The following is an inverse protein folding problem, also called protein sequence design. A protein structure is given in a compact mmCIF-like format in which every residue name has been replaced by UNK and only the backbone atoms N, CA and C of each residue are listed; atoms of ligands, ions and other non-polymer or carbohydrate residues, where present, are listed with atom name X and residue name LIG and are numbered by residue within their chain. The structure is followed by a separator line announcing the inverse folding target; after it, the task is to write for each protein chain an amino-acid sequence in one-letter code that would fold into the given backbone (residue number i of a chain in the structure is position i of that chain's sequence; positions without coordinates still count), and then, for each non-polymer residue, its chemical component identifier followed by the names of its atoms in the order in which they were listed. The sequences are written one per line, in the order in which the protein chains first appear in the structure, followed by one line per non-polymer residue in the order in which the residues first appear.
data_IF_123766164555
#
_entry.id   IF_123766164555
#
_cell.length_a   1.000
_cell.length_b   1.000
_cell.length_c   1.000
_cell.angle_alpha   90.00
_cell.angle_beta   90.00
_cell.angle_gamma   90.00
#
_symmetry.space_group_name_H-M   'P 1'
#
loop_
_entity.id
_entity.type
_entity.pdbx_description
1 polymer ?
#
# COMPACT_ATOMS: atom_id res chain seq x y z
N UNK A 1 21.37 -15.72 27.73
CA UNK A 1 21.28 -16.04 26.88
C UNK A 1 20.43 -15.31 25.76
N UNK A 2 20.91 -14.19 25.35
CA UNK A 2 20.57 -13.10 24.70
C UNK A 2 19.29 -13.69 23.79
N UNK A 3 18.07 -13.37 23.68
CA UNK A 3 16.64 -13.04 22.89
C UNK A 3 17.62 -12.19 21.44
N UNK A 4 17.86 -12.91 20.79
CA UNK A 4 17.85 -12.25 18.91
C UNK A 4 16.27 -12.80 18.90
N UNK A 5 15.24 -11.68 18.43
CA UNK A 5 13.87 -12.12 17.90
C UNK A 5 13.83 -11.80 16.80
N UNK A 6 15.19 -11.90 15.90
CA UNK A 6 15.59 -12.83 14.79
C UNK A 6 14.12 -11.78 13.44
N UNK A 7 14.00 -10.73 14.00
CA UNK A 7 13.06 -10.14 13.26
C UNK A 7 12.81 -10.08 11.08
N UNK A 8 14.81 -10.89 11.12
CA UNK A 8 14.70 -11.68 9.59
C UNK A 8 13.60 -12.80 9.38
N UNK A 9 13.36 -13.70 10.23
CA UNK A 9 12.47 -14.60 9.65
C UNK A 9 10.84 -14.60 10.04
N UNK A 10 10.64 -13.13 10.22
CA UNK A 10 9.29 -12.89 10.29
C UNK A 10 9.12 -12.68 8.83
N UNK A 11 7.86 -12.49 8.52
CA UNK A 11 6.83 -12.31 7.22
C UNK A 11 7.57 -10.80 7.06
N UNK A 12 7.48 -10.20 5.78
CA UNK A 12 7.91 -9.14 5.56
C UNK A 12 7.02 -7.85 6.29
N UNK A 13 5.83 -7.95 6.08
CA UNK A 13 4.94 -6.95 6.63
C UNK A 13 5.22 -6.83 8.13
N UNK A 14 5.53 -8.16 8.91
CA UNK A 14 5.96 -7.93 10.17
C UNK A 14 7.07 -7.47 11.13
N UNK A 15 8.35 -7.21 9.69
CA UNK A 15 9.33 -7.37 9.85
C UNK A 15 10.11 -5.92 9.31
N UNK A 16 9.03 -5.24 8.41
CA UNK A 16 9.56 -3.72 8.04
C UNK A 16 8.72 -3.11 9.03
N UNK A 17 7.44 -3.44 9.87
CA UNK A 17 6.75 -2.76 10.22
C UNK A 17 7.10 -2.47 12.13
N UNK A 18 7.89 -3.46 12.52
CA UNK A 18 8.59 -3.76 13.65
C UNK A 18 9.62 -2.96 13.51
N UNK A 19 10.47 -2.88 12.19
CA UNK A 19 11.96 -2.35 11.93
C UNK A 19 11.96 -0.79 12.12
N UNK A 20 10.55 0.06 11.39
CA UNK A 20 10.17 0.99 11.24
C UNK A 20 9.67 1.70 12.50
N UNK A 21 8.65 0.65 13.51
CA UNK A 21 8.58 1.38 14.58
C UNK A 21 9.25 2.20 15.16
N UNK A 22 10.37 1.61 15.35
CA UNK A 22 11.53 1.93 16.64
C UNK A 22 11.33 1.61 17.77
N UNK A 23 11.26 0.69 18.18
CA UNK A 23 10.66 0.23 19.59
C UNK A 23 11.22 1.21 20.37
N UNK A 24 10.56 2.18 20.35
CA UNK A 24 10.52 2.93 22.15
C UNK A 24 9.90 1.89 23.38
N UNK A 25 11.15 1.69 23.76
CA UNK A 25 11.58 0.42 25.35
C UNK A 25 10.14 0.44 25.94
N UNK A 26 9.24 1.93 26.20
CA UNK A 26 8.20 1.38 26.93
C UNK A 26 7.21 0.13 26.59
N UNK A 27 6.76 -0.19 25.63
CA UNK A 27 5.83 -0.95 25.27
C UNK A 27 6.92 -2.47 25.23
N UNK A 28 8.36 -2.50 25.27
CA UNK A 28 8.61 -3.90 25.50
C UNK A 28 9.00 -4.57 27.11
N UNK A 29 9.24 -3.00 27.92
CA UNK A 29 9.64 -3.42 29.63
C UNK A 29 8.12 -3.21 29.76
N UNK A 30 6.93 -3.02 29.35
CA UNK A 30 5.77 -3.01 29.97
C UNK A 30 5.48 -4.86 30.41
N UNK A 31 6.22 -5.45 30.11
CA UNK A 31 6.12 -7.03 30.26
C UNK A 31 7.42 -7.72 31.13
N UNK A 32 8.41 -6.70 31.65
CA UNK A 32 9.53 -7.30 32.36
C UNK A 32 10.00 -6.05 32.34
N UNK A 33 10.26 -5.94 34.10
CA UNK A 33 11.05 -4.58 35.24
C UNK A 33 12.39 -4.26 34.23
N UNK A 34 12.75 -3.42 34.54
CA UNK A 34 13.98 -2.52 34.73
C UNK A 34 14.94 -3.64 34.94
N UNK A 35 16.25 -4.06 34.17
CA UNK A 35 17.52 -4.08 34.38
C UNK A 35 17.85 -3.89 32.87
N UNK A 36 19.47 -4.20 33.01
CA UNK A 36 20.34 -4.36 31.82
C UNK A 36 20.22 -5.53 30.79
N UNK A 37 19.78 -6.46 31.10
CA UNK A 37 18.80 -6.92 29.94
C UNK A 37 18.07 -6.68 28.71
N UNK A 38 17.47 -5.75 29.57
CA UNK A 38 16.47 -4.49 28.47
C UNK A 38 17.12 -3.70 27.59
N UNK A 39 18.37 -3.45 27.67
CA UNK A 39 19.15 -2.68 26.81
C UNK A 39 19.92 -3.81 26.01
N UNK A 40 20.36 -5.04 26.31
CA UNK A 40 20.57 -5.75 24.78
C UNK A 40 19.66 -6.35 24.39
N UNK A 41 18.34 -5.97 24.58
CA UNK A 41 16.92 -6.92 24.08
C UNK A 41 16.84 -5.30 22.86
N UNK A 42 17.13 -4.22 23.31
CA UNK A 42 16.99 -2.99 22.37
C UNK A 42 18.33 -2.64 21.42
N UNK A 43 18.77 -3.03 21.85
CA UNK A 43 20.04 -3.48 20.94
C UNK A 43 20.06 -4.49 19.88
N UNK A 44 19.62 -5.25 20.34
CA UNK A 44 19.53 -6.82 19.33
C UNK A 44 18.53 -6.29 18.00
N UNK A 45 16.82 -5.74 18.68
CA UNK A 45 16.11 -5.22 18.47
C UNK A 45 16.32 -4.03 17.32
N UNK A 46 17.71 -3.29 17.48
CA UNK A 46 17.82 -2.30 16.26
C UNK A 46 18.83 -3.03 15.42
N UNK A 47 19.42 -3.65 15.67
CA UNK A 47 20.98 -4.63 14.92
C UNK A 47 19.58 -5.50 13.87
N UNK A 48 18.82 -6.20 14.26
CA UNK A 48 17.99 -6.75 13.36
C UNK A 48 17.16 -5.87 12.50
N UNK A 49 16.35 -4.96 13.40
CA UNK A 49 15.73 -3.78 12.45
C UNK A 49 16.70 -3.62 11.07
N UNK A 50 18.18 -2.70 11.80
CA UNK A 50 18.52 -2.13 11.05
C UNK A 50 18.72 -3.34 9.49
N UNK A 51 18.95 -4.04 9.50
CA UNK A 51 19.26 -5.29 8.64
C UNK A 51 18.36 -5.55 7.73
N UNK A 52 17.36 -5.38 8.13
CA UNK A 52 15.60 -5.32 7.84
C UNK A 52 15.69 -4.03 6.70
N UNK A 53 15.89 -3.09 7.05
CA UNK A 53 15.75 -1.72 6.52
C UNK A 53 16.61 -2.01 5.23
N UNK A 54 17.86 -2.18 5.89
CA UNK A 54 19.19 -2.36 4.42
C UNK A 54 18.55 -3.06 3.46
N UNK A 55 17.50 -4.46 3.85
CA UNK A 55 17.30 -5.63 2.43
C UNK A 55 16.53 -4.32 1.91
N UNK A 56 15.01 -3.80 2.45
CA UNK A 56 14.33 -2.90 2.02
C UNK A 56 15.15 -2.00 0.91
N UNK A 57 16.14 -1.32 1.40
CA UNK A 57 16.65 0.02 0.62
C UNK A 57 17.47 -1.12 -0.23
N UNK A 58 17.70 -2.10 -0.35
CA UNK A 58 18.73 -2.89 -1.82
C UNK A 58 17.74 -2.99 -2.79
N UNK A 59 16.23 -3.05 -2.68
CA UNK A 59 14.98 -3.39 -3.77
C UNK A 59 15.29 -2.25 -4.58
N UNK A 60 14.55 -2.59 -5.86
CA UNK A 60 14.21 -1.44 -6.79
C UNK A 60 13.22 -0.26 -6.08
N UNK A 61 13.59 1.05 -6.64
CA UNK A 61 13.05 1.97 -5.88
C UNK A 61 11.87 2.44 -5.36
N UNK A 62 10.89 1.48 -6.99
CA UNK A 62 9.60 1.36 -6.72
C UNK A 62 8.87 0.34 -5.63
N UNK A 63 10.23 -0.84 -5.34
CA UNK A 63 9.34 -1.90 -4.65
C UNK A 63 9.78 -1.27 -3.29
N UNK A 64 10.77 -0.45 -3.03
CA UNK A 64 11.18 0.09 -1.50
C UNK A 64 10.14 1.28 -1.21
N UNK A 65 9.63 1.66 -2.30
CA UNK A 65 8.52 2.93 -2.07
C UNK A 65 7.42 2.23 -1.25
N UNK A 66 7.22 0.96 -2.18
CA UNK A 66 5.61 0.00 -2.11
C UNK A 66 5.50 -0.35 -0.50
N UNK A 67 6.90 -1.04 -0.62
CA UNK A 67 7.29 -1.52 1.12
C UNK A 67 6.95 -0.46 2.71
N UNK A 68 7.70 0.69 1.88
CA UNK A 68 7.31 1.28 2.71
C UNK A 68 6.20 2.33 2.87
N UNK A 69 5.21 2.23 1.67
CA UNK A 69 4.19 3.08 1.81
C UNK A 69 3.07 1.53 2.53
N UNK A 70 3.13 0.38 2.20
CA UNK A 70 2.44 -0.69 2.41
C UNK A 70 2.60 -1.51 4.41
N UNK A 71 3.83 -1.48 4.63
CA UNK A 71 4.21 -1.96 5.62
C UNK A 71 4.94 -1.11 6.73
N UNK A 72 5.52 0.26 6.42
CA UNK A 72 6.38 0.94 7.81
C UNK A 72 5.24 1.62 8.42
N UNK A 73 5.50 1.38 9.81
CA UNK A 73 4.84 2.60 11.29
C UNK A 73 4.21 3.99 10.90
N UNK A 74 3.42 4.16 10.68
CA UNK A 74 2.56 5.11 10.52
C UNK A 74 3.40 6.55 11.20
N UNK A 75 3.69 7.94 9.99
CA UNK A 75 4.91 8.26 10.18
C UNK A 75 6.40 8.20 10.35
N UNK A 76 6.48 7.01 9.00
CA UNK A 76 7.77 6.78 8.52
C UNK A 76 8.29 7.10 7.16
N UNK A 77 6.81 6.96 6.40
CA UNK A 77 6.74 7.13 4.87
C UNK A 77 6.93 8.94 4.94
N UNK A 78 7.91 9.06 4.21
CA UNK A 78 7.94 10.42 4.14
C UNK A 78 7.34 10.85 2.69
N UNK A 79 6.39 11.83 2.64
CA UNK A 79 5.59 12.64 1.56
C UNK A 79 6.02 12.01 0.17
N UNK A 80 7.49 12.71 -0.51
CA UNK A 80 8.42 11.92 -1.40
C UNK A 80 8.33 10.64 -1.91
N UNK A 81 8.21 9.51 -0.75
CA UNK A 81 7.85 8.03 -1.60
C UNK A 81 7.05 8.06 -1.40
N UNK A 82 5.66 8.37 -1.27
CA UNK A 82 4.41 8.29 -2.15
C UNK A 82 4.05 8.79 -2.90
N UNK A 83 4.54 10.55 -3.51
CA UNK A 83 4.68 10.95 -4.59
C UNK A 83 5.15 10.01 -5.27
N UNK A 84 6.34 9.20 -5.73
CA UNK A 84 7.36 8.51 -6.11
C UNK A 84 6.43 7.31 -6.92
N UNK A 85 5.72 6.75 -5.61
CA UNK A 85 5.05 5.44 -5.60
C UNK A 85 3.86 5.47 -6.62
N UNK A 86 3.01 6.65 -6.88
CA UNK A 86 1.95 6.86 -6.97
C UNK A 86 2.13 6.91 -8.63
N UNK A 87 3.19 7.92 -8.93
CA UNK A 87 4.01 8.60 -10.45
C UNK A 87 4.61 7.05 -10.99
N UNK A 88 5.24 5.98 -10.15
CA UNK A 88 5.31 4.51 -10.88
C UNK A 88 4.10 3.52 -11.27
N UNK A 89 3.62 3.94 -10.62
CA UNK A 89 1.71 3.18 -10.69
C UNK A 89 1.45 3.22 -11.89
N UNK A 90 1.04 4.86 -11.94
CA UNK A 90 0.52 5.89 -12.84
C UNK A 90 1.24 5.60 -13.93
N UNK A 91 2.42 5.47 -14.29
CA UNK A 91 3.69 5.05 -15.46
C UNK A 91 3.10 3.77 -16.00
N UNK A 92 3.14 2.69 -14.91
CA UNK A 92 2.69 1.40 -15.27
C UNK A 92 2.11 1.08 -15.89
N UNK A 93 0.53 1.40 -15.02
CA UNK A 93 -0.36 1.39 -15.66
C UNK A 93 -0.98 2.27 -17.25
N UNK A 94 -0.52 3.59 -17.21
CA UNK A 94 -0.07 3.98 -19.07
C UNK A 94 0.43 2.66 -19.47
N UNK A 95 1.59 2.24 -19.63
CA UNK A 95 2.01 1.39 -20.08
C UNK A 95 1.61 0.15 -20.57
N UNK A 96 1.00 -0.29 -19.27
CA UNK A 96 0.04 -1.65 -19.36
C UNK A 96 -1.43 -1.65 -20.52
N UNK A 97 -2.46 -0.14 -20.20
CA UNK A 97 -2.82 0.26 -21.73
C UNK A 97 -2.29 0.33 -23.19
N UNK A 98 -1.25 1.28 -22.85
CA UNK A 98 -0.59 0.92 -24.58
C UNK A 98 0.13 0.12 -24.89
N UNK A 99 0.26 -1.06 -24.50
CA UNK A 99 0.65 -2.65 -24.68
C UNK A 99 -0.47 -3.26 -25.12
N UNK A 100 -1.71 -3.09 -24.49
CA UNK A 100 -3.05 -3.07 -25.50
C UNK A 100 -3.48 -2.31 -26.31
N UNK A 101 -2.71 -0.99 -27.02
CA UNK A 101 -3.39 -0.68 -27.96
C UNK A 101 -4.41 0.47 -27.83
N UNK A 102 -4.44 0.68 -26.08
CA UNK A 102 -5.29 1.70 -25.82
C UNK A 102 -4.51 2.73 -25.47
N UNK A 103 -5.33 3.81 -26.10
CA UNK A 103 -4.33 5.38 -25.17
C UNK A 103 -5.81 6.39 -24.39
N UNK A 104 -4.76 6.40 -23.36
CA UNK A 104 -5.34 7.23 -21.86
C UNK A 104 -5.20 8.56 -22.35
N UNK A 105 -6.70 8.98 -22.52
CA UNK A 105 -6.49 10.47 -22.60
C UNK A 105 -6.50 11.13 -21.20
N UNK A 106 -5.60 12.63 -21.57
CA UNK A 106 -5.12 13.06 -19.88
C UNK A 106 -6.59 13.18 -19.03
N UNK A 107 -7.70 13.52 -19.09
CA UNK A 107 -8.83 13.58 -18.54
C UNK A 107 -8.92 11.83 -17.62
N UNK A 108 -8.93 11.18 -18.24
CA UNK A 108 -8.75 9.58 -17.77
C UNK A 108 -7.94 9.32 -16.83
N UNK A 109 -6.76 10.14 -17.42
CA UNK A 109 -5.75 9.76 -16.43
C UNK A 109 -5.17 10.58 -15.16
N UNK A 110 -6.12 12.12 -15.05
CA UNK A 110 -5.70 13.04 -14.06
C UNK A 110 -6.95 12.35 -12.88
N UNK A 111 -8.00 11.56 -12.83
CA UNK A 111 -9.10 11.10 -12.26
C UNK A 111 -8.10 10.00 -12.11
N UNK A 112 -7.62 9.33 -12.80
CA UNK A 112 -6.92 7.63 -12.02
C UNK A 112 -6.07 7.66 -11.19
N UNK A 113 -5.17 8.95 -11.61
CA UNK A 113 -4.05 9.25 -10.32
C UNK A 113 -4.51 9.42 -9.81
N UNK A 114 -5.29 10.24 -9.27
CA UNK A 114 -6.18 10.82 -8.00
C UNK A 114 -7.15 9.56 -7.59
N UNK A 115 -6.64 8.50 -7.75
CA UNK A 115 -8.02 7.22 -7.48
C UNK A 115 -6.46 6.05 -6.75
N UNK A 116 -5.41 6.17 -7.76
CA UNK A 116 -4.31 5.55 -7.08
C UNK A 116 -3.84 5.73 -5.48
N UNK A 117 -3.59 6.21 -4.98
CA UNK A 117 -3.53 6.92 -3.10
C UNK A 117 -3.83 5.59 -2.71
N UNK A 118 -5.69 5.62 -3.07
CA UNK A 118 -6.80 5.28 -2.31
C UNK A 118 -6.83 3.61 -2.53
N UNK A 119 -6.60 3.39 -3.91
CA UNK A 119 -6.21 1.72 -4.07
C UNK A 119 -5.45 1.27 -3.61
N UNK A 120 -4.15 1.62 -4.04
CA UNK A 120 -2.59 1.21 -3.06
C UNK A 120 -3.05 1.09 -1.45
N UNK A 121 -3.44 2.13 -0.85
CA UNK A 121 -3.63 2.32 0.57
C UNK A 121 -4.76 0.79 1.04
N UNK A 122 -5.96 0.98 0.24
CA UNK A 122 -7.00 0.05 0.38
C UNK A 122 -6.17 -1.50 0.26
N UNK A 123 -5.84 -2.21 -0.24
CA UNK A 123 -4.98 -2.84 -0.99
C UNK A 123 -3.67 -3.43 0.25
N UNK A 124 -3.19 -2.52 0.89
CA UNK A 124 -1.73 -2.30 2.00
C UNK A 124 -2.84 -2.97 3.67
N UNK A 125 -3.81 -2.07 3.37
CA UNK A 125 -5.29 -2.93 4.92
C UNK A 125 -5.20 -3.85 4.58
N UNK A 126 -5.81 -4.61 3.05
CA UNK A 126 -6.15 -5.93 3.06
C UNK A 126 -4.71 -6.85 3.34
N UNK A 127 -3.57 -6.50 2.59
CA UNK A 127 -2.06 -7.24 3.03
C UNK A 127 -2.22 -7.53 4.65
N UNK A 128 -2.41 -6.75 5.68
CA UNK A 128 -2.19 -6.37 6.76
C UNK A 128 -3.09 -6.51 7.79
N UNK A 129 -4.42 -6.83 7.23
CA UNK A 129 -5.32 -7.01 8.08
C UNK A 129 -6.42 -8.43 7.63
N UNK A 130 -5.54 -9.13 6.66
CA UNK A 130 -6.06 -10.06 6.19
C UNK A 130 -7.73 -9.65 4.93
N UNK A 131 -7.52 -10.61 3.70
CA UNK A 131 -8.36 -9.97 2.69
C UNK A 131 -9.65 -10.73 3.33
N UNK A 132 -11.26 -9.57 2.55
CA UNK A 132 -12.19 -9.90 3.24
C UNK A 132 -12.75 -10.56 2.13
N UNK A 133 -13.61 -11.88 2.44
CA UNK A 133 -14.29 -12.78 1.71
C UNK A 133 -15.70 -13.01 2.30
N UNK A 134 -16.66 -12.76 1.56
CA UNK A 134 -18.26 -13.23 1.70
C UNK A 134 -18.35 -14.11 0.71
N UNK A 135 -18.98 -15.07 1.60
CA UNK A 135 -20.05 -16.59 0.95
C UNK A 135 -20.97 -15.73 0.17
N UNK A 136 -21.60 -15.61 -1.19
CA UNK A 136 -22.97 -15.75 -1.71
C UNK A 136 -22.88 -16.85 -2.27
N UNK A 137 -23.90 -17.78 -2.46
CA UNK A 137 -24.63 -18.54 -3.19
C UNK A 137 -23.69 -19.79 -3.02
N UNK A 138 -22.77 -19.82 -1.85
CA UNK A 138 -21.87 -21.03 -1.96
C UNK A 138 -20.11 -21.12 -2.42
N UNK A 139 -20.52 -19.63 -3.18
CA UNK A 139 -18.97 -19.43 -3.77
C UNK A 139 -18.29 -17.99 -2.49
N UNK A 140 -16.98 -18.01 -2.45
CA UNK A 140 -16.05 -17.32 -1.55
C UNK A 140 -15.92 -16.23 -2.63
N UNK A 141 -16.55 -15.30 -2.20
CA UNK A 141 -16.37 -14.06 -3.58
C UNK A 141 -15.34 -12.35 -2.63
N UNK A 142 -14.21 -12.69 -3.29
CA UNK A 142 -13.59 -11.38 -2.31
C UNK A 142 -14.16 -10.31 -2.40
N UNK A 143 -14.24 -9.48 -1.05
CA UNK A 143 -14.91 -7.94 -1.22
C UNK A 143 -13.55 -7.22 -0.94
N UNK A 144 -13.77 -6.59 -2.02
CA UNK A 144 -12.51 -5.25 -1.82
C UNK A 144 -12.77 -4.32 -0.09
N UNK A 145 -12.09 -3.93 0.46
CA UNK A 145 -11.88 -2.78 1.02
C UNK A 145 -12.69 -1.92 0.85
N UNK A 146 -12.13 -1.47 -0.05
CA UNK A 146 -12.58 0.00 -1.10
C UNK A 146 -14.19 -0.68 -1.45
N UNK A 147 -15.87 -0.01 -1.35
CA UNK A 147 -16.65 0.34 -1.96
C UNK A 147 -16.46 0.80 -3.19
N UNK A 148 -17.87 0.56 -4.01
CA UNK A 148 -18.04 1.20 -5.84
C UNK A 148 -18.58 2.84 -4.82
N UNK A 149 -19.22 2.79 -4.08
CA UNK A 149 -19.76 4.27 -3.41
C UNK A 149 -18.93 5.03 -3.18
N UNK A 150 -17.52 4.22 -2.74
CA UNK A 150 -16.44 4.95 -2.05
C UNK A 150 -15.64 5.96 -3.41
N UNK A 151 -15.66 4.89 -4.41
CA UNK A 151 -14.75 4.82 -5.04
C UNK A 151 -15.41 6.19 -6.33
N UNK A 152 -16.70 6.13 -6.84
CA UNK A 152 -17.88 7.11 -6.90
C UNK A 152 -17.99 8.64 -6.48
N UNK A 153 -17.94 8.32 -5.02
CA UNK A 153 -17.67 9.60 -4.23
C UNK A 153 -16.44 10.35 -4.67
N UNK A 154 -15.17 9.83 -4.73
CA UNK A 154 -13.58 10.45 -4.57
C UNK A 154 -13.93 10.77 -6.05
N UNK A 155 -14.27 10.41 -7.31
CA UNK A 155 -14.07 10.79 -8.67
C UNK A 155 -15.28 12.04 -8.75
N UNK A 156 -16.53 11.84 -8.07
CA UNK A 156 -17.08 12.83 -8.42
C UNK A 156 -16.73 14.43 -7.19
N UNK A 157 -15.62 14.13 -6.36
CA UNK A 157 -15.21 15.32 -5.29
C UNK A 157 -14.29 15.72 -6.21
N UNK A 158 -13.15 14.89 -6.86
CA UNK A 158 -12.04 15.41 -7.95
C UNK A 158 -12.79 16.33 -8.75
N UNK A 159 -13.81 15.40 -9.45
CA UNK A 159 -14.13 16.36 -10.36
C UNK A 159 -15.05 17.72 -10.10
N UNK A 160 -15.48 17.92 -8.97
CA UNK A 160 -15.96 18.96 -7.97
C UNK A 160 -14.65 20.31 -7.97
N UNK A 161 -14.02 19.60 -7.05
CA UNK A 161 -12.50 20.63 -6.95
C UNK A 161 -12.00 20.66 -8.06
N UNK A 162 -11.69 19.62 -9.65
CA UNK A 162 -11.32 20.35 -10.93
C UNK A 162 -12.11 21.69 -11.46
N UNK A 163 -12.89 21.19 -11.17
CA UNK A 163 -14.54 22.87 -11.86
C UNK A 163 -14.75 23.69 -10.98
N UNK A 164 -14.40 23.58 -9.83
CA UNK A 164 -14.67 24.58 -8.89
C UNK A 164 -16.44 24.49 -8.58
N UNK A 165 -17.02 23.57 -8.81
CA UNK A 165 -18.39 23.33 -8.49
C UNK A 165 -18.96 22.37 -7.35
N UNK A 166 -19.53 23.32 -6.19
CA UNK A 166 -19.98 22.66 -5.37
C UNK A 166 -21.65 22.02 -5.32
N UNK A 167 -21.96 22.73 -6.02
CA UNK A 167 -23.58 22.35 -6.46
C UNK A 167 -24.22 20.82 -5.84
N UNK A 168 -25.16 20.55 -5.06
CA UNK A 168 -25.52 19.06 -4.93
C UNK A 168 -26.15 18.86 -6.26
N UNK A 169 -26.65 19.47 -7.38
CA UNK A 169 -27.28 19.08 -8.36
C UNK A 169 -26.16 18.77 -9.67
N UNK A 170 -25.00 19.35 -8.94
CA UNK A 170 -23.79 18.72 -10.45
C UNK A 170 -23.18 17.59 -9.43
N UNK A 171 -23.08 17.44 -8.42
CA UNK A 171 -22.46 15.69 -7.69
C UNK A 171 -23.19 14.77 -7.88
N UNK A 172 -25.10 15.22 -8.10
CA UNK A 172 -26.00 14.46 -8.29
C UNK A 172 -26.46 13.77 -9.54
N UNK A 173 -25.41 14.76 -10.36
CA UNK A 173 -25.31 14.13 -12.03
C UNK A 173 -24.34 13.57 -12.04
N UNK A 174 -23.25 14.06 -12.22
CA UNK A 174 -21.94 13.18 -11.68
C UNK A 174 -21.56 11.65 -10.87
N UNK A 175 -22.87 11.91 -10.16
CA UNK A 175 -22.87 10.24 -9.16
C UNK A 175 -23.86 9.31 -9.94
N UNK A 176 -24.55 9.52 -11.10
CA UNK A 176 -25.42 8.84 -11.92
C UNK A 176 -24.51 8.89 -12.86
N UNK A 177 -23.83 9.63 -13.52
CA UNK A 177 -22.69 8.95 -14.72
C UNK A 177 -21.74 8.09 -14.01
N UNK A 178 -21.54 8.27 -13.02
CA UNK A 178 -20.23 7.32 -12.42
C UNK A 178 -21.10 5.81 -12.55
N UNK A 179 -22.18 5.99 -11.80
CA UNK A 179 -22.83 4.76 -11.52
C UNK A 179 -23.17 4.02 -13.15
N UNK A 180 -23.29 4.67 -14.13
CA UNK A 180 -24.26 4.18 -15.41
C UNK A 180 -22.61 3.79 -15.97
N UNK A 181 -21.33 4.63 -16.36
CA UNK A 181 -20.13 3.77 -16.83
C UNK A 181 -19.57 3.32 -15.79
N UNK A 182 -20.06 2.58 -14.63
CA UNK A 182 -18.99 2.12 -13.72
C UNK A 182 -17.80 0.55 -14.36
N UNK A 183 -18.83 0.16 -15.21
CA UNK A 183 -17.56 -0.79 -16.13
C UNK A 183 -16.30 -0.48 -16.14
N UNK A 184 -16.28 0.65 -17.18
CA UNK A 184 -15.20 1.68 -17.51
C UNK A 184 -14.42 1.78 -16.20
N UNK A 185 -14.75 2.40 -15.40
CA UNK A 185 -13.87 2.77 -14.60
C UNK A 185 -13.25 1.38 -13.63
N UNK A 186 -14.36 0.71 -13.26
CA UNK A 186 -14.00 -0.92 -12.60
C UNK A 186 -12.81 -1.23 -12.99
N UNK A 187 -12.28 -1.48 -14.82
CA UNK A 187 -11.77 -2.01 -15.37
C UNK A 187 -10.54 -1.39 -15.77
N UNK A 188 -10.19 0.00 -15.15
CA UNK A 188 -8.74 0.68 -14.64
C UNK A 188 -8.22 0.21 -13.40
N UNK A 189 -9.15 0.30 -12.23
CA UNK A 189 -9.02 -0.15 -10.98
C UNK A 189 -8.59 -1.32 -10.81
N UNK A 190 -9.11 -2.37 -11.55
CA UNK A 190 -8.29 -3.60 -11.34
C UNK A 190 -6.89 -3.48 -11.92
N UNK A 191 -7.00 -2.76 -13.17
CA UNK A 191 -5.18 -2.99 -13.74
C UNK A 191 -4.06 -2.38 -12.36
N UNK A 192 -4.82 -1.22 -12.09
CA UNK A 192 -3.73 -0.76 -10.91
C UNK A 192 -3.46 -1.83 -9.80
N UNK A 193 -4.77 -2.47 -9.37
CA UNK A 193 -4.61 -3.62 -8.35
C UNK A 193 -3.99 -4.66 -8.94
N UNK A 194 -4.09 -4.80 -10.00
CA UNK A 194 -2.90 -6.13 -10.30
C UNK A 194 -1.47 -5.91 -10.52
N UNK A 195 -1.30 -4.31 -10.70
CA UNK A 195 0.14 -3.62 -10.58
C UNK A 195 0.59 -3.51 -8.88
N UNK A 196 -0.45 -3.10 -8.41
CA UNK A 196 0.33 -3.11 -6.95
C UNK A 196 0.14 -4.56 -6.55
N UNK A 197 -0.33 -5.75 -6.84
CA UNK A 197 -0.29 -7.13 -6.63
C UNK A 197 1.38 -7.38 -7.12
N UNK A 198 1.68 -7.35 -8.19
CA UNK A 198 2.74 -7.49 -8.84
C UNK A 198 4.20 -6.93 -8.07
N UNK A 199 3.80 -5.58 -7.83
CA UNK A 199 4.95 -4.87 -7.16
C UNK A 199 4.80 -5.13 -5.49
N UNK A 200 4.23 -6.21 -5.06
CA UNK A 200 3.74 -7.03 -3.84
C UNK A 200 4.96 -7.98 -4.07
N UNK A 201 4.27 -8.70 -4.76
CA UNK A 201 4.98 -10.41 -5.05
C UNK A 201 6.42 -9.47 -5.45
N UNK A 202 6.61 -8.95 -5.99
CA UNK A 202 8.33 -9.06 -6.55
C UNK A 202 8.81 -8.20 -5.17
N UNK A 203 8.45 -7.66 -4.44
CA UNK A 203 9.21 -6.94 -3.23
C UNK A 203 9.22 -8.15 -2.44
N UNK A 204 8.25 -9.13 -1.97
CA UNK A 204 8.70 -10.09 -1.16
C UNK A 204 10.10 -10.94 -1.68
N UNK A 205 9.85 -11.27 -2.51
CA UNK A 205 10.69 -11.88 -3.36
C UNK A 205 12.32 -11.08 -3.66
N UNK A 206 12.13 -9.92 -3.29
CA UNK A 206 13.56 -9.45 -3.94
C UNK A 206 14.02 -9.19 -2.43
N UNK A 207 12.79 -8.93 -1.31
CA UNK A 207 13.17 -9.05 0.31
C UNK A 207 14.18 -10.51 1.03
N UNK A 208 13.39 -11.37 0.83
CA UNK A 208 14.06 -12.63 0.80
C UNK A 208 15.32 -12.66 0.20
N UNK A 209 15.40 -12.71 -0.79
CA UNK A 209 17.04 -12.49 -1.55
C UNK A 209 18.03 -11.23 -1.39
N UNK A 210 17.16 -10.54 -0.71
CA UNK A 210 18.10 -9.47 0.68
C UNK A 210 18.71 -10.14 1.35
N UNK A 211 18.09 -10.44 2.78
CA UNK A 211 17.71 -10.79 3.70
C UNK A 211 18.79 -11.78 3.80
N UNK A 212 18.85 -12.99 2.79
CA UNK A 212 19.41 -14.16 2.66
C UNK A 212 21.05 -14.23 2.24
N UNK A 213 21.63 -12.97 1.56
CA UNK A 213 22.45 -12.36 1.32
C UNK A 213 23.75 -12.23 2.86
N UNK A 214 24.18 -13.06 2.95
CA UNK A 214 25.12 -13.08 4.05
C UNK A 214 26.63 -12.25 3.66
#
# INVERSE_FOLDING_TARGET
MGFVIALERWPMSAAISLATKGLNTRNALEMRGGGFDAVDLEIGIRLDGAKVLRAVDAMHEHLTDWSYFAYASPGWSNHGNRVRLVDSIAADWVFDNLAKGVLIQKRTYDKMASLIPYIAGGLAIELSSGAKTEVKSGEVRYVSNLSRSTFIALLVEFECRVKSVLSEGYKKKRKRYYQNNWKRWQAHIEMIRGIVVRYDNAAQKSFEKHLNKK
#
